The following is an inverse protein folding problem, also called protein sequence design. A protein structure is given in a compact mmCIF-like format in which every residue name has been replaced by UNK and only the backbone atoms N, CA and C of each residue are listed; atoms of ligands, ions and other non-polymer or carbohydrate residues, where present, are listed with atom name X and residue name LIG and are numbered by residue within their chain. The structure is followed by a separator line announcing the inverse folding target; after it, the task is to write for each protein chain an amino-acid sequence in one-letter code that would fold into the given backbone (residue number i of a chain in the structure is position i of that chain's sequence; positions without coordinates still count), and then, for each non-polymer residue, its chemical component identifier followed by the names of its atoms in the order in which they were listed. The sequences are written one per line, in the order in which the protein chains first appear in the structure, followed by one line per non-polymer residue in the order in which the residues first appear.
data_IF_927295947382
#
_entry.id   IF_927295947382
#
_cell.length_a   1.000
_cell.length_b   1.000
_cell.length_c   1.000
_cell.angle_alpha   90.00
_cell.angle_beta   90.00
_cell.angle_gamma   90.00
#
_symmetry.space_group_name_H-M   'P 1'
#
loop_
_entity.id
_entity.type
_entity.pdbx_description
1 polymer ?
#
# COMPACT_ATOMS: atom_id res chain seq x y z
N UNK A 1 -23.02 23.26 -3.09
CA UNK A 1 -21.80 23.26 -4.26
C UNK A 1 -22.47 21.91 -5.23
N UNK A 2 -22.10 20.71 -4.64
CA UNK A 2 -22.37 19.60 -5.15
C UNK A 2 -23.80 19.31 -5.77
N UNK A 3 -24.82 19.63 -5.08
CA UNK A 3 -26.21 19.76 -5.77
C UNK A 3 -26.45 20.86 -6.55
N UNK A 4 -25.69 21.75 -6.96
CA UNK A 4 -26.05 22.19 -8.19
C UNK A 4 -26.29 21.77 -9.52
N UNK A 5 -27.16 22.33 -10.19
CA UNK A 5 -27.83 21.35 -12.00
C UNK A 5 -26.50 22.67 -12.46
N UNK A 6 -25.70 23.65 -12.06
CA UNK A 6 -24.84 24.83 -12.96
C UNK A 6 -23.62 24.66 -12.74
N UNK A 7 -23.53 23.38 -11.29
CA UNK A 7 -22.03 23.37 -10.98
C UNK A 7 -21.19 22.97 -12.05
N UNK A 8 -20.80 22.41 -12.93
CA UNK A 8 -19.65 21.94 -13.96
C UNK A 8 -20.09 23.54 -15.14
N UNK A 9 -20.90 24.33 -15.63
CA UNK A 9 -20.79 25.19 -15.94
C UNK A 9 -20.38 26.51 -15.08
N UNK A 10 -20.10 26.94 -13.80
CA UNK A 10 -19.64 27.24 -13.03
C UNK A 10 -18.34 27.54 -12.74
N UNK A 11 -18.24 25.98 -12.83
CA UNK A 11 -16.28 25.84 -12.59
C UNK A 11 -15.62 26.25 -13.92
N UNK A 12 -16.53 25.87 -15.04
CA UNK A 12 -15.81 25.97 -16.32
C UNK A 12 -15.44 27.63 -16.25
N UNK A 13 -16.27 28.46 -16.05
CA UNK A 13 -16.74 29.84 -16.78
C UNK A 13 -15.62 30.51 -15.93
N UNK A 14 -15.52 30.30 -14.62
CA UNK A 14 -14.74 31.17 -13.87
C UNK A 14 -13.41 30.26 -12.79
N UNK A 15 -12.56 30.59 -12.79
CA UNK A 15 -11.21 29.99 -11.34
C UNK A 15 -11.54 29.80 -10.31
N UNK A 16 -12.22 31.29 -9.85
CA UNK A 16 -12.86 30.96 -8.14
C UNK A 16 -13.74 30.70 -7.82
N UNK A 17 -14.47 30.08 -8.92
CA UNK A 17 -15.59 29.34 -8.34
C UNK A 17 -15.24 27.89 -8.54
N UNK A 18 -14.01 27.15 -9.43
CA UNK A 18 -13.14 26.22 -8.80
C UNK A 18 -12.45 25.89 -7.61
N UNK A 19 -11.72 27.06 -6.96
CA UNK A 19 -11.51 27.20 -5.62
C UNK A 19 -12.33 26.99 -4.58
N UNK A 20 -13.49 27.59 -4.73
CA UNK A 20 -14.59 27.48 -3.89
C UNK A 20 -14.85 26.34 -3.77
N UNK A 21 -15.21 25.44 -4.80
CA UNK A 21 -16.20 24.46 -5.06
C UNK A 21 -14.83 23.05 -4.32
N UNK A 22 -13.82 22.95 -4.52
CA UNK A 22 -12.56 22.44 -4.21
C UNK A 22 -12.36 22.22 -2.87
N UNK A 23 -12.82 23.98 -2.69
CA UNK A 23 -12.56 23.82 -0.70
C UNK A 23 -13.49 23.05 -0.27
N UNK A 24 -14.83 23.06 -0.92
CA UNK A 24 -15.83 22.79 -0.12
C UNK A 24 -16.23 21.46 -0.51
N UNK A 25 -15.65 20.46 -1.62
CA UNK A 25 -15.51 19.19 -1.39
C UNK A 25 -14.68 18.51 -1.04
N UNK A 26 -13.55 19.03 -0.26
CA UNK A 26 -12.37 18.83 0.88
C UNK A 26 -13.31 19.05 2.11
N UNK A 27 -14.18 19.36 2.25
CA UNK A 27 -15.03 19.78 3.92
C UNK A 27 -16.28 18.49 3.81
N UNK A 28 -17.06 18.37 2.46
CA UNK A 28 -17.46 16.80 2.63
C UNK A 28 -16.59 15.66 2.27
N UNK A 29 -15.68 15.36 1.60
CA UNK A 29 -14.74 14.66 1.91
C UNK A 29 -14.90 14.30 3.81
N UNK A 30 -14.07 15.24 4.59
CA UNK A 30 -13.55 15.14 5.62
C UNK A 30 -14.89 14.88 6.06
N UNK A 31 -15.91 15.43 6.42
CA UNK A 31 -17.43 14.76 7.03
C UNK A 31 -17.70 13.70 6.79
N UNK A 32 -17.61 13.32 5.48
CA UNK A 32 -18.35 11.55 5.05
C UNK A 32 -17.29 10.59 5.60
N UNK A 33 -16.04 11.03 5.84
CA UNK A 33 -15.08 10.06 7.05
C UNK A 33 -14.94 9.96 8.40
N UNK A 34 -15.67 10.85 8.60
CA UNK A 34 -16.02 10.71 10.03
C UNK A 34 -17.07 9.70 10.26
N UNK A 35 -16.56 8.61 11.29
CA UNK A 35 -17.07 7.42 11.71
C UNK A 35 -18.79 7.51 12.36
N UNK A 36 -18.68 8.60 12.53
CA UNK A 36 -20.33 8.53 13.58
C UNK A 36 -21.36 8.93 12.66
N UNK A 37 -22.64 8.57 13.17
CA UNK A 37 -24.16 9.09 12.72
C UNK A 37 -24.08 10.15 11.50
N UNK A 38 -23.78 11.15 11.56
CA UNK A 38 -23.33 12.78 10.95
C UNK A 38 -22.54 12.38 9.55
N UNK A 39 -21.53 11.78 9.40
CA UNK A 39 -20.81 11.24 8.21
C UNK A 39 -21.38 10.29 7.41
N UNK A 40 -22.05 9.04 7.85
CA UNK A 40 -22.59 8.41 7.05
C UNK A 40 -23.91 8.90 6.46
N UNK A 41 -24.77 10.08 7.73
CA UNK A 41 -26.11 10.18 6.61
C UNK A 41 -25.69 11.17 5.74
N UNK A 42 -24.57 11.74 5.84
CA UNK A 42 -24.21 12.73 4.78
C UNK A 42 -24.24 12.03 3.51
N UNK A 43 -23.41 11.13 3.39
CA UNK A 43 -22.74 9.98 2.42
C UNK A 43 -23.76 9.31 1.97
N UNK A 44 -24.92 8.88 2.94
CA UNK A 44 -26.48 8.46 2.11
C UNK A 44 -27.12 9.54 1.16
N UNK A 45 -27.63 10.88 1.84
CA UNK A 45 -27.85 11.92 1.40
C UNK A 45 -26.92 12.29 0.08
N UNK A 46 -25.88 12.34 -0.04
CA UNK A 46 -25.17 12.46 -1.42
C UNK A 46 -25.21 11.08 -2.55
N UNK A 47 -24.72 9.95 -1.72
CA UNK A 47 -25.65 8.90 -2.73
C UNK A 47 -26.71 8.80 -3.75
N UNK A 48 -28.25 8.79 -2.88
CA UNK A 48 -29.07 9.26 -3.19
C UNK A 48 -29.69 10.59 -3.91
N UNK A 49 -28.46 10.97 -4.11
CA UNK A 49 -29.03 12.28 -5.00
C UNK A 49 -28.53 12.49 -6.45
N UNK A 50 -29.01 11.89 -7.53
CA UNK A 50 -28.78 11.98 -8.83
C UNK A 50 -28.16 12.67 -9.10
N UNK A 51 -28.13 14.33 -8.80
CA UNK A 51 -27.32 15.53 -9.63
C UNK A 51 -26.31 15.38 -8.43
N UNK A 52 -26.36 15.42 -7.26
CA UNK A 52 -24.82 14.87 -7.16
C UNK A 52 -24.00 14.19 -7.47
N UNK A 53 -24.12 12.91 -7.84
CA UNK A 53 -23.31 11.82 -8.22
C UNK A 53 -22.75 12.48 -9.54
N UNK A 54 -24.21 12.73 -10.18
CA UNK A 54 -23.75 12.80 -12.12
C UNK A 54 -22.96 13.83 -11.75
N UNK A 55 -22.88 14.76 -10.83
CA UNK A 55 -21.70 16.38 -10.56
C UNK A 55 -20.62 15.85 -10.63
N UNK A 56 -20.17 14.53 -8.91
CA UNK A 56 -19.14 13.86 -9.17
C UNK A 56 -18.93 13.15 -10.31
N UNK A 57 -19.65 12.56 -11.12
CA UNK A 57 -19.09 11.27 -12.49
C UNK A 57 -18.81 12.81 -13.57
N UNK A 58 -19.34 13.68 -13.59
CA UNK A 58 -19.03 14.70 -14.49
C UNK A 58 -17.62 15.71 -14.43
N UNK A 59 -17.26 15.57 -13.32
CA UNK A 59 -15.74 16.50 -12.82
C UNK A 59 -14.81 14.92 -12.94
N UNK A 60 -15.11 13.77 -12.74
CA UNK A 60 -14.22 12.55 -13.33
C UNK A 60 -13.51 12.69 -14.89
N UNK A 61 -15.15 13.01 -15.70
CA UNK A 61 -15.02 12.88 -17.21
C UNK A 61 -14.51 14.52 -17.64
N UNK A 62 -14.75 15.74 -17.07
CA UNK A 62 -14.16 16.53 -17.52
C UNK A 62 -12.43 16.88 -17.66
N UNK A 63 -11.55 15.90 -17.83
CA UNK A 63 -10.02 15.69 -18.42
C UNK A 63 -9.37 16.80 -17.79
N UNK A 64 -8.41 17.29 -18.98
CA UNK A 64 -7.24 18.59 -18.39
C UNK A 64 -8.39 19.77 -18.32
N UNK A 65 -9.97 19.88 -18.22
CA UNK A 65 -10.64 20.83 -18.06
C UNK A 65 -10.75 21.68 -16.70
N UNK A 66 -10.93 20.56 -15.63
CA UNK A 66 -11.25 20.52 -14.21
C UNK A 66 -9.76 20.72 -14.29
N UNK A 67 -9.46 21.60 -12.52
CA UNK A 67 -8.22 21.59 -11.66
C UNK A 67 -8.26 20.02 -11.22
N UNK A 68 -6.94 19.66 -11.54
CA UNK A 68 -6.58 18.07 -10.67
C UNK A 68 -7.04 18.13 -9.57
N UNK A 69 -6.75 18.89 -8.80
CA UNK A 69 -7.67 19.35 -7.04
C UNK A 69 -8.79 18.65 -7.46
N UNK A 70 -9.79 19.25 -7.89
CA UNK A 70 -11.33 18.67 -7.95
C UNK A 70 -11.08 17.28 -8.42
N UNK A 71 -10.52 16.94 -9.47
CA UNK A 71 -10.63 15.77 -9.68
C UNK A 71 -10.39 14.78 -8.58
N UNK A 72 -9.09 14.89 -8.01
CA UNK A 72 -8.90 14.21 -6.54
C UNK A 72 -9.92 14.12 -5.67
N UNK A 73 -10.67 15.00 -5.33
CA UNK A 73 -11.60 15.72 -4.28
C UNK A 73 -12.68 14.95 -4.70
N UNK A 74 -13.77 14.65 -6.17
CA UNK A 74 -14.48 13.92 -6.70
C UNK A 74 -14.01 12.16 -6.27
N UNK A 75 -12.65 12.07 -6.79
CA UNK A 75 -12.57 10.62 -6.58
C UNK A 75 -12.45 10.03 -5.33
N UNK A 76 -11.99 10.92 -4.41
CA UNK A 76 -11.86 10.67 -2.84
C UNK A 76 -13.48 10.78 -2.44
N UNK A 77 -14.75 11.50 -2.63
CA UNK A 77 -15.65 11.63 -2.19
C UNK A 77 -16.90 10.15 -2.99
N UNK A 78 -16.62 9.65 -4.16
CA UNK A 78 -16.92 8.46 -5.09
C UNK A 78 -16.42 7.05 -4.14
N UNK A 79 -15.08 7.44 -3.79
CA UNK A 79 -14.37 6.06 -3.37
C UNK A 79 -14.91 5.95 -1.60
N UNK A 80 -15.19 6.47 -0.87
CA UNK A 80 -16.04 6.71 0.44
C UNK A 80 -17.25 6.28 0.50
N UNK A 81 -17.96 6.39 -0.61
CA UNK A 81 -19.42 5.96 -1.07
C UNK A 81 -19.34 4.97 -1.40
N UNK A 82 -18.82 4.23 -2.22
CA UNK A 82 -18.67 2.98 -2.98
C UNK A 82 -18.24 1.89 -1.91
N UNK A 83 -17.75 2.45 -0.75
CA UNK A 83 -16.73 1.34 -0.01
C UNK A 83 -17.75 1.40 1.46
N UNK A 84 -19.19 2.25 1.11
CA UNK A 84 -19.86 2.00 2.70
C UNK A 84 -20.90 1.10 2.32
N UNK A 85 -20.95 0.49 3.17
CA UNK A 85 -21.91 -1.01 2.85
C UNK A 85 -23.46 -0.89 2.96
N UNK A 86 -24.24 0.51 4.05
CA UNK A 86 -24.89 0.65 3.98
C UNK A 86 -25.39 1.43 2.25
N UNK A 87 -24.64 2.07 2.05
CA UNK A 87 -24.46 2.96 0.50
C UNK A 87 -25.04 2.00 -0.58
N UNK A 88 -26.08 1.89 -1.31
CA UNK A 88 -26.37 1.16 -2.32
C UNK A 88 -25.66 2.18 -3.46
N UNK A 89 -24.61 2.66 -3.71
CA UNK A 89 -24.28 3.14 -5.02
C UNK A 89 -24.64 2.79 -6.22
N UNK A 90 -24.98 2.63 -7.09
CA UNK A 90 -25.09 2.38 -8.58
C UNK A 90 -24.16 1.60 -9.01
N UNK A 91 -24.42 0.62 -9.53
CA UNK A 91 -23.03 -0.62 -10.04
C UNK A 91 -22.86 0.55 -10.85
N UNK A 92 -23.43 1.21 -12.18
CA UNK A 92 -22.57 1.68 -13.11
C UNK A 92 -21.86 3.10 -12.68
N UNK A 93 -21.97 3.31 -11.59
CA UNK A 93 -21.30 4.77 -10.78
C UNK A 93 -19.86 3.97 -10.10
N UNK A 94 -20.29 2.99 -9.87
CA UNK A 94 -18.86 2.02 -8.95
C UNK A 94 -18.14 1.69 -10.58
N UNK A 95 -18.47 1.04 -11.33
CA UNK A 95 -18.04 0.78 -12.77
C UNK A 95 -17.37 1.69 -13.54
N UNK A 96 -17.85 3.16 -13.71
CA UNK A 96 -17.03 4.44 -14.21
C UNK A 96 -16.05 4.58 -13.12
N UNK A 97 -16.12 4.58 -11.80
CA UNK A 97 -15.09 5.12 -10.91
C UNK A 97 -13.87 4.16 -11.23
N UNK A 98 -14.27 2.87 -11.58
CA UNK A 98 -13.08 1.78 -11.48
C UNK A 98 -12.54 2.66 -13.01
N UNK A 99 -13.78 2.14 -14.17
CA UNK A 99 -12.70 2.47 -15.00
C UNK A 99 -11.69 3.76 -15.43
N UNK A 100 -12.22 4.72 -15.02
CA UNK A 100 -11.77 6.22 -14.46
C UNK A 100 -9.91 5.88 -13.99
N UNK A 101 -10.42 5.68 -12.85
CA UNK A 101 -8.77 5.01 -12.23
C UNK A 101 -8.17 3.98 -13.01
N UNK A 102 -8.04 3.07 -13.55
CA UNK A 102 -7.74 2.38 -14.35
C UNK A 102 -7.15 2.98 -15.27
N UNK A 103 -7.57 4.05 -15.96
CA UNK A 103 -7.01 4.81 -17.18
C UNK A 103 -6.20 5.70 -17.02
N UNK A 104 -6.52 6.23 -15.45
CA UNK A 104 -5.49 7.22 -15.24
C UNK A 104 -4.33 6.41 -14.56
N UNK A 105 -4.45 5.41 -13.99
CA UNK A 105 -3.59 5.04 -13.11
C UNK A 105 -2.28 4.46 -14.14
N UNK A 106 -2.96 3.61 -14.79
CA UNK A 106 -1.68 2.97 -15.99
C UNK A 106 -1.37 4.11 -17.07
N UNK A 107 -1.99 5.49 -17.78
CA UNK A 107 -1.43 6.12 -18.67
C UNK A 107 0.12 6.59 -17.84
N UNK A 108 1.13 7.25 -18.48
CA UNK A 108 2.30 7.01 -18.41
C UNK A 108 2.27 9.25 -18.33
N UNK A 109 1.27 9.75 -19.35
CA UNK A 109 1.59 11.03 -19.17
C UNK A 109 0.50 11.32 -18.33
N UNK A 110 -0.10 11.40 -17.55
CA UNK A 110 -1.11 11.40 -16.19
C UNK A 110 0.11 11.98 -14.95
N UNK A 111 -0.29 13.25 -14.32
CA UNK A 111 0.66 14.25 -13.79
C UNK A 111 0.50 13.02 -12.32
N UNK A 112 1.35 13.26 -11.07
CA UNK A 112 1.55 12.22 -10.44
C UNK A 112 0.81 12.20 -9.21
N UNK A 113 0.29 13.49 -8.92
CA UNK A 113 -0.66 13.54 -7.52
C UNK A 113 -2.02 12.37 -8.10
N UNK A 114 -2.30 12.92 -9.26
CA UNK A 114 -3.34 12.12 -9.98
C UNK A 114 -3.81 10.50 -9.80
N UNK A 115 -2.27 10.43 -10.45
CA UNK A 115 -2.02 8.90 -10.51
C UNK A 115 -1.84 7.97 -9.41
N UNK A 116 -1.22 8.76 -8.50
CA UNK A 116 -0.92 8.33 -6.76
C UNK A 116 -2.65 7.72 -6.32
N UNK A 117 -3.48 9.24 -6.87
CA UNK A 117 -5.10 9.17 -5.61
C UNK A 117 -5.26 8.33 -6.64
N UNK A 118 -5.73 7.75 -7.81
CA UNK A 118 -6.29 6.74 -8.90
C UNK A 118 -5.90 5.73 -8.55
N UNK A 119 -4.36 5.39 -7.78
CA UNK A 119 -4.20 3.54 -7.64
C UNK A 119 -4.33 3.78 -6.31
N UNK A 120 -4.30 4.55 -5.31
CA UNK A 120 -4.42 4.22 -4.01
C UNK A 120 -6.25 4.08 -4.04
N UNK A 121 -6.89 4.47 -4.85
CA UNK A 121 -8.24 4.42 -5.03
C UNK A 121 -8.50 3.14 -5.64
N UNK A 122 -7.64 2.54 -6.79
CA UNK A 122 -8.23 1.23 -6.75
C UNK A 122 -7.77 -0.15 -6.13
N UNK A 123 -6.23 -0.02 -5.15
CA UNK A 123 -5.91 -0.85 -4.37
C UNK A 123 -7.12 -0.71 -2.73
N UNK A 124 -7.65 0.49 -2.55
CA UNK A 124 -8.36 0.52 -1.84
C UNK A 124 -10.35 -0.68 -2.21
N UNK A 125 -10.61 0.22 -2.92
CA UNK A 125 -11.69 -0.73 -3.26
C UNK A 125 -11.62 -1.99 -4.10
N UNK A 126 -10.30 -2.75 -4.46
CA UNK A 126 -10.28 -3.74 -4.78
C UNK A 126 -10.45 -4.87 -3.67
N UNK A 127 -10.04 -4.52 -2.47
CA UNK A 127 -10.27 -5.07 -1.10
C UNK A 127 -11.63 -6.00 -1.15
N UNK A 128 -13.07 -5.14 -1.86
CA UNK A 128 -14.24 -5.86 -2.01
C UNK A 128 -13.95 -7.42 -3.08
N UNK A 129 -14.07 -8.48 -2.34
CA UNK A 129 -14.38 -9.32 -3.43
C UNK A 129 -15.24 -8.71 -5.05
N UNK A 130 -16.63 -8.08 -4.51
CA UNK A 130 -17.35 -7.93 -6.06
C UNK A 130 -16.16 -7.09 -6.87
N UNK A 131 -16.09 -6.14 -6.27
CA UNK A 131 -14.79 -4.98 -7.65
C UNK A 131 -14.15 -5.76 -7.99
N UNK A 132 -12.92 -6.35 -7.18
CA UNK A 132 -11.89 -7.27 -7.45
C UNK A 132 -12.26 -7.90 -8.52
N UNK A 133 -13.52 -8.74 -8.90
CA UNK A 133 -14.16 -9.49 -10.15
C UNK A 133 -14.72 -8.97 -11.21
N UNK A 134 -14.88 -7.64 -10.82
CA UNK A 134 -14.89 -6.70 -11.53
C UNK A 134 -14.24 -6.02 -12.49
N UNK A 135 -13.03 -5.95 -12.02
CA UNK A 135 -11.85 -5.71 -12.31
C UNK A 135 -11.50 -6.49 -13.31
N UNK A 136 -11.01 -7.93 -12.89
CA UNK A 136 -10.37 -9.21 -13.31
C UNK A 136 -11.52 -9.12 -14.81
N UNK A 137 -13.00 -9.57 -14.79
CA UNK A 137 -13.61 -9.65 -15.96
C UNK A 137 -13.65 -8.53 -16.80
N UNK A 138 -13.68 -7.39 -16.92
CA UNK A 138 -13.67 -6.30 -17.74
C UNK A 138 -12.49 -6.29 -18.61
N UNK A 139 -11.24 -6.60 -18.27
CA UNK A 139 -9.95 -5.83 -18.31
C UNK A 139 -8.67 -7.07 -18.19
N UNK A 140 -9.26 -8.36 -18.93
CA UNK A 140 -8.47 -8.92 -18.64
C UNK A 140 -7.20 -9.34 -18.85
N UNK A 141 -6.50 -8.07 -19.61
CA UNK A 141 -5.18 -7.54 -19.58
C UNK A 141 -4.56 -6.70 -18.52
N UNK A 142 -5.30 -6.72 -17.47
CA UNK A 142 -4.74 -5.39 -16.65
C UNK A 142 -3.96 -6.19 -15.31
N UNK A 143 -4.22 -7.44 -15.55
CA UNK A 143 -2.78 -7.85 -14.24
C UNK A 143 -1.99 -7.87 -14.71
N UNK A 144 -1.95 -7.78 -16.46
CA UNK A 144 -0.13 -7.86 -17.30
C UNK A 144 0.38 -6.48 -16.71
N UNK A 145 -0.88 -5.52 -17.22
CA UNK A 145 -0.45 -4.26 -17.46
C UNK A 145 0.29 -3.82 -15.68
N UNK A 146 -0.50 -4.30 -14.55
CA UNK A 146 -0.03 -3.42 -13.49
C UNK A 146 1.00 -4.11 -13.19
N UNK A 147 1.41 -5.42 -14.19
CA UNK A 147 2.79 -6.76 -13.04
C UNK A 147 3.45 -5.62 -13.69
N UNK A 148 3.56 -5.26 -14.83
CA UNK A 148 4.24 -4.59 -15.71
C UNK A 148 4.78 -2.73 -14.48
N UNK A 149 3.85 -2.67 -14.13
CA UNK A 149 4.05 -1.26 -13.20
C UNK A 149 5.52 -1.81 -12.01
N UNK A 150 5.33 -3.38 -11.76
CA UNK A 150 6.68 -3.45 -10.60
C UNK A 150 7.70 -3.21 -10.69
N UNK A 151 8.09 -3.26 -12.56
CA UNK A 151 9.27 -3.23 -13.18
C UNK A 151 10.19 -2.00 -12.33
N UNK A 152 11.59 -2.07 -11.85
CA UNK A 152 12.40 -1.66 -11.06
C UNK A 152 12.46 0.04 -11.35
N UNK A 153 12.24 0.44 -12.91
CA UNK A 153 12.12 1.74 -13.84
C UNK A 153 11.27 2.52 -13.16
N UNK A 154 10.21 1.91 -12.56
CA UNK A 154 9.08 2.64 -12.01
C UNK A 154 9.64 3.27 -10.57
N UNK A 155 8.64 4.63 -10.35
CA UNK A 155 8.81 4.89 -9.11
C UNK A 155 8.34 4.37 -7.83
N UNK A 156 8.70 4.27 -6.84
CA UNK A 156 8.23 2.80 -5.68
C UNK A 156 6.90 3.19 -4.94
N UNK A 157 6.42 4.45 -5.08
CA UNK A 157 5.25 4.34 -4.44
C UNK A 157 3.84 3.80 -6.14
N UNK A 158 4.72 3.89 -7.12
CA UNK A 158 4.09 3.32 -7.79
C UNK A 158 3.99 1.64 -8.19
N UNK A 159 4.88 1.28 -7.74
CA UNK A 159 5.10 -0.32 -7.39
C UNK A 159 4.72 -0.74 -6.02
N UNK A 160 4.73 0.25 -5.49
CA UNK A 160 4.33 -0.67 -3.92
C UNK A 160 2.27 -0.37 -4.12
N UNK A 161 1.53 0.74 -4.81
CA UNK A 161 0.34 0.31 -5.53
C UNK A 161 0.09 -0.71 -6.01
N UNK A 162 0.97 -0.96 -7.55
CA UNK A 162 0.65 -2.30 -7.86
C UNK A 162 0.94 -3.76 -7.38
N UNK A 163 1.44 -3.57 -6.11
CA UNK A 163 1.65 -4.60 -5.23
C UNK A 163 0.48 -5.22 -4.53
N UNK A 164 -0.22 -3.71 -3.99
CA UNK A 164 -1.40 -3.99 -3.39
C UNK A 164 -2.61 -4.03 -4.38
N UNK A 165 -2.65 -3.61 -5.42
CA UNK A 165 -3.73 -3.86 -6.33
C UNK A 165 -3.88 -5.29 -6.74
N UNK A 166 -2.32 -6.21 -7.38
CA UNK A 166 -1.99 -7.52 -7.50
C UNK A 166 -2.66 -8.40 -6.77
N UNK A 167 -2.29 -8.33 -5.29
CA UNK A 167 -2.40 -8.66 -3.70
C UNK A 167 -4.23 -8.95 -3.71
N UNK A 168 -4.84 -8.16 -3.65
CA UNK A 168 -6.04 -8.02 -3.75
C UNK A 168 -6.98 -8.68 -4.57
N UNK A 169 -6.60 -8.14 -5.92
CA UNK A 169 -7.12 -9.24 -7.12
C UNK A 169 -6.31 -10.89 -7.04
N UNK A 170 -5.54 -11.39 -6.50
CA UNK A 170 -5.06 -12.78 -6.11
C UNK A 170 -5.88 -13.05 -5.35
N UNK A 171 -6.33 -12.33 -4.54
CA UNK A 171 -6.78 -12.85 -2.93
C UNK A 171 -8.65 -13.42 -3.88
N UNK A 172 -9.09 -12.67 -4.36
CA UNK A 172 -10.53 -12.68 -4.56
C UNK A 172 -10.67 -13.26 -5.99
N UNK A 173 -9.75 -13.35 -6.83
CA UNK A 173 -9.81 -14.37 -8.38
C UNK A 173 -8.88 -15.46 -8.53
N UNK A 174 -9.22 -16.05 -9.38
CA UNK A 174 -8.58 -17.52 -9.67
C UNK A 174 -7.63 -16.83 -10.73
N UNK A 175 -6.76 -16.62 -10.60
CA UNK A 175 -5.49 -16.45 -12.20
C UNK A 175 -4.85 -17.20 -12.77
N UNK A 176 -4.77 -17.42 -14.23
CA UNK A 176 -4.57 -18.38 -15.00
C UNK A 176 -3.19 -18.31 -14.11
N UNK A 177 -3.26 -19.84 -13.71
CA UNK A 177 -2.14 -20.49 -12.80
C UNK A 177 -0.90 -20.43 -13.40
N UNK A 178 -0.74 -20.71 -15.08
CA UNK A 178 0.49 -20.73 -15.80
C UNK A 178 1.00 -19.29 -16.07
N UNK A 179 0.14 -18.20 -16.11
CA UNK A 179 0.51 -16.75 -16.15
C UNK A 179 1.11 -16.32 -14.57
N UNK A 180 0.62 -17.01 -13.50
CA UNK A 180 1.00 -16.75 -12.31
C UNK A 180 2.84 -17.30 -12.25
N UNK A 181 2.62 -18.11 -12.26
CA UNK A 181 3.93 -18.95 -12.69
C UNK A 181 5.17 -18.59 -13.48
N UNK A 182 4.76 -18.18 -14.58
CA UNK A 182 5.34 -17.93 -15.51
C UNK A 182 5.96 -16.63 -15.48
N UNK A 183 5.28 -15.99 -15.18
CA UNK A 183 5.47 -14.28 -15.08
C UNK A 183 5.11 -13.20 -14.20
N UNK A 184 3.98 -13.47 -13.20
CA UNK A 184 3.70 -12.87 -12.08
C UNK A 184 4.67 -13.09 -11.18
N UNK A 185 4.80 -14.34 -10.00
CA UNK A 185 5.87 -14.90 -9.60
C UNK A 185 7.38 -14.79 -9.81
N UNK A 186 7.63 -14.82 -10.87
CA UNK A 186 9.21 -14.61 -11.00
C UNK A 186 9.83 -12.84 -11.04
N UNK A 187 8.63 -12.11 -11.43
CA UNK A 187 9.10 -10.70 -11.54
C UNK A 187 8.86 -10.31 -9.92
N UNK A 188 7.93 -10.61 -9.25
CA UNK A 188 7.87 -10.36 -7.88
C UNK A 188 8.64 -10.98 -6.62
N UNK A 189 9.15 -11.91 -6.91
CA UNK A 189 10.39 -12.46 -6.26
C UNK A 189 11.65 -11.70 -6.83
N UNK A 190 12.07 -11.81 -7.82
CA UNK A 190 12.99 -10.86 -8.07
C UNK A 190 13.48 -9.53 -7.51
N UNK A 191 12.06 -8.65 -7.84
CA UNK A 191 11.56 -7.50 -7.12
C UNK A 191 12.06 -7.09 -5.44
N UNK A 192 11.54 -8.61 -4.47
CA UNK A 192 11.82 -8.63 -3.34
C UNK A 192 12.67 -9.00 -2.66
N UNK A 193 13.65 -9.58 -3.65
CA UNK A 193 14.82 -10.10 -3.68
C UNK A 193 15.84 -9.02 -4.14
N UNK A 194 15.96 -8.11 -5.04
CA UNK A 194 17.28 -7.15 -4.80
C UNK A 194 17.47 -6.15 -3.85
N UNK A 195 18.24 -6.32 -3.46
CA UNK A 195 19.18 -5.69 -2.12
C UNK A 195 19.76 -4.43 -3.07
N UNK A 196 19.32 -2.86 -2.20
CA UNK A 196 20.18 -1.81 -2.82
C UNK A 196 21.23 -1.75 -2.09
N UNK A 197 21.96 -2.68 -1.07
CA UNK A 197 23.20 -1.86 -0.25
C UNK A 197 24.15 -3.23 -1.10
N UNK A 198 25.47 -2.51 -1.01
CA UNK A 198 26.74 -2.73 -1.05
C UNK A 198 26.99 -3.57 -0.16
N UNK A 199 27.15 -4.97 -0.30
CA UNK A 199 27.52 -5.69 0.41
C UNK A 199 28.02 -5.30 2.09
N UNK A 200 27.70 -5.55 3.18
CA UNK A 200 28.66 -4.78 4.26
C UNK A 200 30.39 -5.39 4.36
N UNK A 201 30.74 -4.82 4.07
CA UNK A 201 32.41 -5.15 4.61
C UNK A 201 31.93 -5.92 5.99
N UNK A 202 32.84 -6.91 5.62
CA UNK A 202 33.51 -7.98 6.58
C UNK A 202 33.41 -7.47 8.42
N UNK A 203 34.01 -6.14 8.38
CA UNK A 203 34.12 -5.98 9.47
C UNK A 203 32.61 -5.69 10.56
N UNK A 204 31.11 -5.85 9.97
CA UNK A 204 29.94 -6.02 10.62
C UNK A 204 29.57 -6.93 11.28
N UNK A 205 30.15 -8.00 10.74
CA UNK A 205 29.81 -9.43 11.07
C UNK A 205 29.22 -10.11 12.64
N UNK A 206 29.57 -8.94 13.92
CA UNK A 206 29.70 -9.61 14.71
C UNK A 206 28.41 -8.75 15.79
N UNK A 207 27.29 -8.50 15.31
CA UNK A 207 26.43 -7.99 15.99
C UNK A 207 25.03 -8.88 15.51
N UNK A 208 24.32 -9.94 16.67
CA UNK A 208 23.72 -10.49 16.81
C UNK A 208 22.33 -9.94 16.52
N UNK A 209 21.62 -10.06 15.12
CA UNK A 209 20.10 -9.31 15.05
C UNK A 209 19.41 -9.13 15.89
N UNK A 210 18.90 -7.99 16.30
CA UNK A 210 17.89 -7.91 17.39
C UNK A 210 16.36 -8.94 16.96
N UNK A 211 16.19 -9.46 15.58
CA UNK A 211 15.10 -10.57 15.52
C UNK A 211 15.84 -11.99 15.93
N UNK A 212 17.08 -12.28 16.45
CA UNK A 212 17.76 -13.36 17.04
C UNK A 212 17.31 -13.25 18.14
N UNK A 213 17.58 -12.32 18.66
CA UNK A 213 17.67 -11.58 20.31
C UNK A 213 15.92 -12.05 20.44
N UNK A 214 14.53 -11.88 19.25
CA UNK A 214 13.52 -11.52 19.66
C UNK A 214 13.40 -13.12 19.62
N UNK A 215 13.79 -13.90 18.43
CA UNK A 215 13.78 -14.97 18.70
C UNK A 215 14.15 -16.09 20.14
N UNK A 216 14.93 -15.76 20.36
CA UNK A 216 15.65 -16.21 21.61
C UNK A 216 14.67 -16.14 23.02
N UNK A 217 14.30 -14.30 23.02
CA UNK A 217 13.74 -14.15 24.07
C UNK A 217 12.07 -14.77 24.24
N UNK A 218 11.85 -15.57 23.08
CA UNK A 218 10.48 -15.84 23.24
C UNK A 218 10.90 -17.32 23.37
N UNK A 219 12.29 -18.25 23.50
CA UNK A 219 12.42 -19.50 23.79
C UNK A 219 12.87 -19.34 25.55
N UNK A 220 13.16 -17.72 25.91
CA UNK A 220 13.49 -17.81 27.19
C UNK A 220 12.34 -17.08 28.04
N UNK A 221 11.23 -16.86 27.67
CA UNK A 221 9.75 -16.49 27.99
C UNK A 221 9.25 -17.77 27.79
N UNK A 222 9.38 -18.84 27.78
CA UNK A 222 8.66 -20.19 27.57
C UNK A 222 9.76 -20.57 29.09
N UNK A 223 10.99 -20.55 29.36
CA UNK A 223 11.72 -21.45 30.19
C UNK A 223 11.81 -20.78 31.52
N UNK A 224 11.22 -18.87 31.14
CA UNK A 224 11.36 -18.34 32.53
C UNK A 224 9.39 -18.63 33.08
N UNK A 225 8.52 -18.72 32.51
CA UNK A 225 7.40 -19.38 32.88
C UNK A 225 7.58 -20.46 33.81
N UNK A 226 8.30 -21.57 33.04
CA UNK A 226 8.66 -22.65 34.03
C UNK A 226 9.60 -22.50 35.32
N UNK A 227 10.53 -21.48 35.30
CA UNK A 227 11.11 -21.08 36.53
C UNK A 227 10.48 -19.93 37.50
N UNK A 228 9.87 -18.90 36.55
CA UNK A 228 9.07 -18.15 37.54
C UNK A 228 7.93 -18.74 38.82
N UNK A 229 7.50 -19.87 38.44
CA UNK A 229 6.86 -20.64 39.42
C UNK A 229 7.31 -21.01 40.69
N UNK A 230 8.66 -20.91 40.56
CA UNK A 230 9.46 -21.09 41.71
C UNK A 230 10.77 -19.48 42.29
N UNK A 231 10.26 -18.62 42.52
CA UNK A 231 10.96 -18.29 42.87
C UNK A 231 9.85 -16.32 42.68
N UNK A 232 9.23 -16.19 44.16
CA UNK A 232 8.83 -14.26 44.55
C UNK A 232 9.49 -14.29 45.54
N UNK A 233 9.58 -12.55 45.19
CA UNK A 233 9.86 -11.76 46.13
C UNK A 233 11.25 -10.87 45.84
N UNK A 234 11.11 -9.36 46.14
CA UNK A 234 11.84 -7.96 46.50
C UNK A 234 11.86 -7.63 45.25
N UNK A 235 11.36 -6.07 45.11
CA UNK A 235 11.61 -4.68 45.50
C UNK A 235 13.07 -4.62 45.47
N UNK A 236 13.07 -3.14 44.65
CA UNK A 236 12.70 -1.49 44.54
C UNK A 236 13.42 -0.91 43.69
N UNK A 237 13.26 0.51 43.02
CA UNK A 237 13.83 1.55 42.97
C UNK A 237 15.26 2.03 42.15
N UNK A 238 16.11 2.77 41.65
CA UNK A 238 15.53 3.97 41.39
C UNK A 238 16.03 4.74 40.12
N UNK A 239 15.58 5.73 39.64
CA UNK A 239 16.09 6.36 38.46
C UNK A 239 16.85 7.90 39.18
N UNK A 240 17.99 8.07 38.18
CA UNK A 240 17.37 9.79 37.69
C UNK A 240 18.43 10.30 36.33
N UNK A 241 17.89 11.52 36.25
CA UNK A 241 17.94 11.98 34.81
C UNK A 241 19.65 12.88 34.94
N UNK A 242 19.67 13.49 34.17
CA UNK A 242 20.73 14.79 33.82
C UNK A 242 20.49 15.05 32.63
N UNK A 243 20.34 16.17 32.17
CA UNK A 243 20.20 17.03 31.18
C UNK A 243 21.48 17.49 30.77
N UNK A 244 21.54 18.06 29.14
CA UNK A 244 22.74 18.69 28.93
C UNK A 244 22.40 19.70 27.44
N UNK A 245 21.64 20.73 27.38
CA UNK A 245 21.48 21.50 26.36
C UNK A 245 22.97 22.03 25.82
N UNK A 246 23.91 21.92 24.31
CA UNK A 246 24.53 22.73 23.59
C UNK A 246 24.42 22.07 22.75
N UNK A 247 23.93 22.87 21.37
CA UNK A 247 24.19 23.23 20.00
C UNK A 247 23.64 23.43 18.84
N UNK A 248 23.03 24.65 18.80
CA UNK A 248 22.20 25.42 17.63
C UNK A 248 22.82 25.82 16.84
N UNK A 249 23.57 25.68 15.88
CA UNK A 249 24.10 26.17 14.78
C UNK A 249 24.61 25.41 13.86
N UNK A 250 24.08 23.87 13.28
CA UNK A 250 24.51 23.50 11.72
C UNK A 250 23.51 22.51 11.36
N UNK A 251 21.84 22.74 11.28
CA UNK A 251 21.38 21.86 10.97
C UNK A 251 20.06 22.03 9.77
N UNK A 252 20.35 22.68 8.78
CA UNK A 252 19.36 23.23 7.83
C UNK A 252 19.63 22.26 6.86
N UNK A 253 21.03 21.90 6.35
CA UNK A 253 21.32 21.21 5.21
C UNK A 253 21.25 19.96 5.15
N UNK A 254 22.04 19.41 6.40
CA UNK A 254 21.74 18.22 7.43
C UNK A 254 20.89 17.66 7.14
N UNK A 255 19.77 18.36 7.91
CA UNK A 255 18.46 17.61 8.21
C UNK A 255 17.25 17.65 6.94
N UNK A 256 17.73 18.46 5.66
CA UNK A 256 16.91 18.07 4.70
C UNK A 256 17.65 16.98 4.10
N UNK A 257 18.18 16.42 3.76
CA UNK A 257 19.29 15.41 3.67
C UNK A 257 18.83 13.94 4.36
N UNK A 258 18.81 14.38 5.48
CA UNK A 258 17.82 13.01 6.73
C UNK A 258 16.63 12.99 6.53
N UNK A 259 15.81 14.07 5.90
CA UNK A 259 14.41 13.85 5.67
C UNK A 259 14.09 13.23 4.60
N UNK A 260 14.69 12.79 3.27
CA UNK A 260 14.90 12.57 2.36
C UNK A 260 15.13 11.16 1.75
N UNK A 261 16.35 10.81 2.83
CA UNK A 261 16.59 9.97 3.32
C UNK A 261 15.76 8.65 4.09
N UNK A 262 15.29 9.15 5.07
CA UNK A 262 14.51 8.76 5.87
C UNK A 262 12.96 8.23 5.47
N UNK A 263 12.39 9.16 4.52
CA UNK A 263 11.16 9.64 3.23
C UNK A 263 11.39 8.26 2.13
N UNK A 264 12.58 8.08 1.58
CA UNK A 264 12.79 6.88 0.52
C UNK A 264 13.43 5.50 1.22
N UNK A 265 13.46 5.57 2.69
CA UNK A 265 13.94 4.52 3.42
C UNK A 265 12.84 3.53 4.15
N UNK A 266 11.33 4.45 4.13
CA UNK A 266 10.18 4.14 4.59
C UNK A 266 9.71 4.08 3.25
N UNK A 267 9.69 4.36 2.10
CA UNK A 267 8.97 3.80 0.76
C UNK A 267 9.16 2.61 0.64
N UNK A 268 11.12 2.36 0.72
CA UNK A 268 11.65 1.08 0.38
C UNK A 268 11.02 -0.02 1.46
N UNK A 269 10.46 0.49 2.48
CA UNK A 269 10.16 -0.93 3.64
C UNK A 269 8.62 -0.98 3.01
N UNK A 270 7.82 -0.14 2.95
CA UNK A 270 6.03 -0.47 2.46
C UNK A 270 6.30 -1.10 1.14
N UNK A 271 7.38 -0.74 0.07
CA UNK A 271 7.05 -1.37 -0.95
C UNK A 271 7.46 -3.16 -0.61
N UNK A 272 8.90 -3.20 0.24
CA UNK A 272 9.41 -4.82 0.23
C UNK A 272 7.68 -5.52 1.31
N UNK A 273 7.42 -4.91 1.59
CA UNK A 273 6.08 -5.33 2.85
C UNK A 273 5.13 -5.51 2.21
N UNK A 274 4.61 -4.63 0.93
CA UNK A 274 3.81 -5.00 0.02
C UNK A 274 3.88 -6.46 -1.15
N UNK A 275 5.17 -6.21 -1.47
CA UNK A 275 5.50 -7.35 -2.75
C UNK A 275 5.56 -8.36 -1.56
N UNK A 276 6.05 -8.69 -0.19
CA UNK A 276 6.31 -10.19 0.44
C UNK A 276 4.86 -10.50 0.58
N UNK A 277 3.62 -9.39 0.93
CA UNK A 277 2.44 -10.05 1.21
C UNK A 277 1.92 -10.65 0.17
N UNK A 278 1.96 -9.92 -1.37
CA UNK A 278 1.61 -10.02 -2.50
C UNK A 278 2.06 -11.56 -2.58
N UNK A 279 3.18 -11.94 -2.22
CA UNK A 279 4.11 -12.93 -2.44
C UNK A 279 3.59 -14.16 -1.93
N UNK A 280 3.34 -13.82 -1.19
CA UNK A 280 2.75 -14.98 0.05
C UNK A 280 1.10 -15.43 0.03
N UNK A 281 0.41 -14.27 -1.04
CA UNK A 281 -1.01 -14.59 -1.49
C UNK A 281 -0.86 -15.65 -2.73
N UNK A 282 -0.41 -15.12 -3.25
CA UNK A 282 0.24 -16.08 -4.88
C UNK A 282 0.30 -17.26 -4.07
N UNK A 283 1.17 -17.63 -3.21
CA UNK A 283 1.37 -19.19 -2.69
C UNK A 283 -0.07 -19.59 -1.48
N UNK A 284 -0.60 -19.04 -1.26
CA UNK A 284 -1.62 -19.36 -0.59
C UNK A 284 -2.61 -19.75 -1.29
N UNK A 285 -2.95 -18.92 -2.33
CA UNK A 285 -3.95 -19.09 -3.07
C UNK A 285 -4.42 -19.63 -4.66
N UNK A 286 -2.95 -19.43 -5.18
CA UNK A 286 -2.81 -19.31 -6.83
C UNK A 286 -1.49 -20.53 -6.99
N UNK A 287 -0.59 -21.12 -6.04
CA UNK A 287 -0.20 -21.71 -6.19
C UNK A 287 -0.24 -23.21 -6.00
N UNK A 288 -0.49 -24.12 -6.82
CA UNK A 288 -0.77 -25.47 -7.02
C UNK A 288 -0.07 -26.70 -5.84
N UNK A 289 1.34 -26.31 -6.09
CA UNK A 289 2.45 -27.21 -5.67
C UNK A 289 3.56 -26.25 -4.88
N UNK A 290 4.13 -26.81 -3.42
CA UNK A 290 5.46 -26.37 -3.02
C UNK A 290 6.17 -26.24 -4.25
N UNK A 291 6.46 -27.67 -4.80
CA UNK A 291 7.60 -27.55 -6.56
C UNK A 291 7.63 -26.32 -7.53
N UNK A 292 6.15 -25.92 -7.29
CA UNK A 292 6.24 -24.93 -8.77
C UNK A 292 7.02 -23.35 -7.96
N UNK A 293 7.05 -23.32 -6.43
CA UNK A 293 6.99 -22.30 -6.19
C UNK A 293 8.92 -22.27 -6.05
N UNK A 294 9.57 -23.79 -5.59
CA UNK A 294 10.79 -23.75 -5.36
C UNK A 294 11.40 -24.17 -6.69
N UNK A 295 11.03 -23.77 -8.12
CA UNK A 295 10.98 -24.43 -9.47
C UNK A 295 11.28 -22.45 -9.63
N UNK A 296 10.32 -21.99 -9.39
CA UNK A 296 10.88 -20.47 -9.88
C UNK A 296 11.50 -19.32 -8.58
N UNK A 297 11.53 -20.25 -7.68
CA UNK A 297 12.63 -19.48 -6.29
C UNK A 297 14.01 -20.13 -6.89
N UNK A 298 14.22 -20.92 -7.32
CA UNK A 298 15.89 -21.59 -7.89
C UNK A 298 16.14 -20.64 -8.68
N UNK A 299 14.85 -20.60 -9.96
CA UNK A 299 15.14 -19.81 -11.14
C UNK A 299 15.74 -18.40 -10.99
N UNK A 300 15.06 -17.50 -10.07
CA UNK A 300 15.12 -16.01 -9.90
C UNK A 300 16.33 -15.80 -9.17
N UNK A 301 16.79 -16.93 -8.24
CA UNK A 301 18.24 -16.71 -7.06
C UNK A 301 19.27 -17.19 -7.67
N UNK A 302 19.17 -18.23 -8.64
CA UNK A 302 20.17 -19.19 -8.99
C UNK A 302 21.22 -19.47 -8.16
N UNK A 303 20.78 -20.42 -7.84
CA UNK A 303 21.60 -21.25 -6.95
C UNK A 303 21.14 -21.82 -5.17
N UNK A 304 21.82 -23.33 -4.75
CA UNK A 304 20.81 -23.88 -3.88
C UNK A 304 21.54 -22.67 -2.87
N UNK A 305 20.05 -22.78 -1.53
CA UNK A 305 20.06 -22.02 -0.60
C UNK A 305 20.48 -20.44 -0.69
N UNK A 306 20.42 -19.67 -2.20
CA UNK A 306 20.56 -18.26 -2.44
C UNK A 306 19.48 -17.74 -2.58
N UNK A 307 17.89 -18.10 -2.43
CA UNK A 307 16.83 -17.75 -2.19
C UNK A 307 16.98 -17.10 -0.21
N UNK A 308 17.08 -18.59 0.33
CA UNK A 308 16.98 -18.05 1.86
C UNK A 308 18.16 -16.96 2.09
N UNK A 309 19.60 -16.81 1.72
CA UNK A 309 20.16 -16.14 2.10
C UNK A 309 19.83 -14.68 1.58
N UNK A 310 19.24 -14.38 0.44
CA UNK A 310 18.82 -13.41 0.16
C UNK A 310 17.71 -12.64 0.54
N UNK A 311 16.85 -13.67 0.82
CA UNK A 311 15.52 -13.31 1.86
C UNK A 311 16.18 -13.15 3.40
N UNK A 312 16.99 -13.49 3.69
CA UNK A 312 17.90 -13.26 5.39
C UNK A 312 17.96 -12.09 5.15
N UNK A 313 19.19 -11.82 3.68
CA UNK A 313 19.18 -10.11 3.92
C UNK A 313 18.35 -9.09 3.93
N UNK A 314 17.03 -9.50 3.32
CA UNK A 314 15.81 -8.63 3.23
C UNK A 314 15.53 -8.26 4.70
N UNK A 315 15.33 -9.23 5.60
CA UNK A 315 14.56 -9.27 6.97
C UNK A 315 16.48 -8.37 7.45
N UNK A 316 17.47 -8.37 7.56
CA UNK A 316 18.12 -7.98 7.98
C UNK A 316 18.44 -6.44 7.67
N UNK A 317 17.98 -5.74 6.58
CA UNK A 317 17.81 -4.44 5.54
C UNK A 317 16.39 -3.76 6.15
N UNK A 318 15.84 -4.48 6.60
CA UNK A 318 14.31 -4.44 7.17
C UNK A 318 14.37 -4.63 9.05
N UNK A 319 15.04 -4.24 9.88
CA UNK A 319 15.04 -5.14 11.17
C UNK A 319 15.06 -4.11 12.07
N UNK A 320 13.88 -2.85 12.05
CA UNK A 320 14.44 -1.35 12.81
C UNK A 320 13.24 -1.82 13.64
N UNK A 321 13.02 -1.23 14.88
CA UNK A 321 11.75 -1.32 16.05
C UNK A 321 10.04 -0.44 15.41
N UNK A 322 10.03 -0.78 13.81
CA UNK A 322 8.59 -0.91 13.42
C UNK A 322 8.03 -1.83 12.95
N UNK A 323 6.31 -1.08 13.18
CA UNK A 323 5.08 -2.41 12.73
C UNK A 323 5.95 -3.15 11.29
N UNK A 324 6.10 -2.64 10.25
CA UNK A 324 6.06 -2.57 9.11
C UNK A 324 7.87 -4.00 9.38
N UNK A 325 8.22 -3.64 9.88
CA UNK A 325 9.47 -4.24 10.10
C UNK A 325 9.06 -5.68 10.28
N UNK A 326 8.48 -5.65 11.49
CA UNK A 326 7.74 -6.85 12.00
C UNK A 326 6.61 -7.77 11.01
N UNK A 327 5.99 -6.95 10.15
CA UNK A 327 5.41 -7.69 9.21
C UNK A 327 6.03 -8.08 8.05
N UNK A 328 7.28 -7.53 7.85
CA UNK A 328 8.08 -8.03 6.63
C UNK A 328 9.35 -9.33 7.29
N UNK A 329 9.63 -9.70 8.60
CA UNK A 329 10.15 -10.75 9.49
C UNK A 329 8.86 -12.07 9.20
N UNK A 330 7.55 -11.65 9.61
CA UNK A 330 6.68 -12.35 9.43
C UNK A 330 6.07 -13.38 8.40
N UNK A 331 6.46 -12.30 7.25
CA UNK A 331 6.25 -12.59 6.19
C UNK A 331 7.02 -13.39 5.42
N UNK A 332 8.65 -13.06 5.63
CA UNK A 332 9.72 -13.81 5.48
C UNK A 332 9.59 -15.26 6.42
N UNK A 333 9.45 -15.15 6.66
CA UNK A 333 9.33 -16.51 7.80
C UNK A 333 8.37 -16.88 7.27
N UNK A 334 7.02 -17.08 7.21
CA UNK A 334 6.07 -17.52 6.22
C UNK A 334 6.26 -18.05 5.13
N UNK A 335 7.20 -17.11 4.11
CA UNK A 335 7.54 -18.11 2.78
C UNK A 335 8.63 -19.00 2.89
N UNK A 336 9.39 -19.06 4.09
CA UNK A 336 10.10 -20.33 4.84
C UNK A 336 9.44 -21.53 4.59
N UNK A 337 8.58 -21.41 5.24
CA UNK A 337 7.18 -22.65 5.67
C UNK A 337 6.94 -22.55 4.44
N UNK A 338 6.46 -22.42 3.44
CA UNK A 338 6.13 -22.62 2.13
C UNK A 338 6.78 -24.09 1.65
#
# INVERSE_FOLDING_TARGET
PIYSETLIQDISTMSAWQDLVNGGFRVVHRLIRATEWTGRRLAHEISCSEQAVSNLERILDQGSTASQTLQIQAIEILTELALDPPINLATETKEKLINKQLKVFLNEGTEENLKVTAGKTLALLSKTATISVCIMSKYNNIADQVTEMLDAKNKIIYRTIAAEILENLCTHHAMDTEHVRDTLLPKVLTEVLTSKKKPPSEASQRQFPWWARLLMRRHLSVEQRRKRKSKASGDVDENPQQDDEENQHFEHNSQINLSEQKETHTATMELKEALLSLTLVICDKLIISADDFDDVARNVSSGEGQFVAKLKTVVEENCEATANSLRIVSFAVRLLLQ
#
